data_IF_058429958649
#
_entry.id   IF_058429958649
#
_cell.length_a   1.000
_cell.length_b   1.000
_cell.length_c   1.000
_cell.angle_alpha   90.00
_cell.angle_beta   90.00
_cell.angle_gamma   90.00
#
_symmetry.space_group_name_H-M   'P 1'
#
loop_
_entity.id
_entity.type
_entity.pdbx_description
1 polymer ?
#
# COMPACT_ATOMS: atom_id res chain seq x y z
N UNK A 1 0.38 -34.71 21.83
CA UNK A 1 0.31 -32.98 21.89
C UNK A 1 0.89 -31.90 20.86
N UNK A 2 0.87 -30.84 20.91
CA UNK A 2 0.41 -29.78 19.85
C UNK A 2 1.50 -29.29 18.82
N UNK A 3 1.00 -29.10 17.42
CA UNK A 3 1.67 -28.67 16.48
C UNK A 3 2.69 -27.33 16.93
N UNK A 4 2.71 -26.77 16.02
CA UNK A 4 3.84 -25.30 16.12
C UNK A 4 3.76 -25.51 14.70
N UNK A 5 3.03 -24.92 13.91
CA UNK A 5 2.97 -23.46 12.60
C UNK A 5 2.67 -21.91 12.87
N UNK A 6 4.12 -21.95 12.90
CA UNK A 6 4.71 -20.69 13.08
C UNK A 6 4.03 -19.79 11.88
N UNK A 7 2.83 -19.45 11.86
CA UNK A 7 2.36 -18.43 11.35
C UNK A 7 3.22 -16.79 11.22
N UNK A 8 3.92 -16.55 10.66
CA UNK A 8 5.08 -15.61 10.37
C UNK A 8 3.37 -14.13 10.05
N UNK A 9 2.68 -13.88 11.08
CA UNK A 9 1.61 -12.89 11.33
C UNK A 9 2.51 -11.79 10.86
N UNK A 10 2.72 -11.21 9.17
CA UNK A 10 2.73 -9.80 9.04
C UNK A 10 1.74 -8.96 9.14
N UNK A 11 1.64 -8.75 10.81
CA UNK A 11 0.91 -7.52 11.12
C UNK A 11 0.82 -6.40 10.08
N UNK A 12 -0.36 -6.48 9.20
CA UNK A 12 -0.84 -5.50 8.16
C UNK A 12 -1.28 -4.78 8.29
N UNK A 13 -2.02 -4.10 9.61
CA UNK A 13 -2.42 -3.18 10.21
C UNK A 13 -2.09 -2.02 10.85
N UNK A 14 -1.33 -1.11 10.42
CA UNK A 14 -0.85 0.07 10.04
C UNK A 14 -1.49 0.44 8.92
N UNK A 15 -2.10 1.20 8.90
CA UNK A 15 -3.06 1.66 7.72
C UNK A 15 -1.61 2.67 7.19
N UNK A 16 -1.64 2.77 5.68
CA UNK A 16 -0.36 3.31 5.37
C UNK A 16 -0.70 5.09 5.40
N UNK A 17 -0.59 5.28 6.18
CA UNK A 17 -0.85 7.38 6.56
C UNK A 17 -0.57 7.83 5.29
N UNK A 18 0.36 7.37 4.50
CA UNK A 18 1.24 8.26 3.45
C UNK A 18 1.35 7.58 2.11
N UNK A 19 1.35 7.64 0.76
CA UNK A 19 0.98 7.20 -0.20
C UNK A 19 2.03 8.17 -1.07
N UNK A 20 3.41 7.98 -1.80
CA UNK A 20 4.11 8.49 -2.69
C UNK A 20 4.26 7.93 -4.29
N UNK A 21 3.72 9.25 -5.14
CA UNK A 21 3.63 8.63 -6.26
C UNK A 21 4.74 8.99 -7.07
N UNK A 22 5.83 8.72 -7.39
CA UNK A 22 6.48 9.50 -8.88
C UNK A 22 6.58 8.58 -9.99
N UNK A 23 5.86 9.54 -11.26
CA UNK A 23 5.96 9.12 -12.71
C UNK A 23 7.03 9.85 -13.44
N UNK A 24 7.55 8.92 -14.38
CA UNK A 24 8.13 9.72 -15.48
C UNK A 24 7.99 8.59 -16.45
N UNK A 25 8.83 9.29 -17.52
CA UNK A 25 8.13 8.96 -19.03
C UNK A 25 9.90 8.37 -19.86
N UNK A 26 9.64 6.88 -20.11
CA UNK A 26 10.97 6.35 -20.70
C UNK A 26 10.53 7.14 -22.29
N UNK A 27 11.84 7.03 -23.31
CA UNK A 27 12.08 7.27 -24.60
C UNK A 27 11.94 6.02 -24.94
N UNK A 28 10.92 5.39 -24.92
CA UNK A 28 10.41 4.34 -25.87
C UNK A 28 9.39 4.55 -26.58
N UNK A 29 9.32 4.04 -27.82
CA UNK A 29 8.14 4.26 -28.87
C UNK A 29 6.67 3.67 -28.34
N UNK A 30 6.56 2.59 -27.68
CA UNK A 30 5.25 2.38 -27.67
C UNK A 30 4.79 1.78 -25.86
N UNK A 31 5.81 1.56 -24.95
CA UNK A 31 6.07 2.05 -23.78
C UNK A 31 6.67 2.99 -23.27
N UNK A 32 6.19 4.15 -22.80
CA UNK A 32 6.95 5.12 -22.07
C UNK A 32 6.14 5.60 -20.95
N UNK A 33 5.32 5.17 -20.73
CA UNK A 33 4.99 5.40 -18.94
C UNK A 33 5.24 4.41 -18.16
N UNK A 34 5.91 5.20 -17.02
CA UNK A 34 6.15 4.52 -15.26
C UNK A 34 5.53 5.18 -14.26
N UNK A 35 5.46 4.45 -13.22
CA UNK A 35 5.39 4.94 -12.29
C UNK A 35 5.96 4.09 -11.33
N UNK A 36 6.57 4.32 -9.73
CA UNK A 36 6.68 3.59 -9.06
C UNK A 36 5.95 4.56 -7.67
N UNK A 37 5.03 3.53 -6.75
CA UNK A 37 4.51 3.98 -5.68
C UNK A 37 5.05 3.10 -4.68
N UNK A 38 5.24 4.35 -3.53
CA UNK A 38 5.58 4.12 -2.15
C UNK A 38 4.66 3.94 -1.02
N UNK A 39 4.39 2.86 -0.12
CA UNK A 39 3.49 3.05 0.51
C UNK A 39 4.18 3.38 1.81
N UNK A 40 4.14 4.46 2.66
CA UNK A 40 4.28 4.43 4.43
C UNK A 40 3.64 4.01 5.17
N UNK A 41 4.18 3.38 6.18
CA UNK A 41 3.61 2.98 7.14
C UNK A 41 4.12 3.93 8.25
N UNK A 42 2.76 4.15 9.37
CA UNK A 42 3.20 5.02 10.67
C UNK A 42 4.22 4.00 11.14
N UNK A 43 5.60 4.81 11.52
CA UNK A 43 6.57 4.47 12.95
C UNK A 43 7.30 3.04 12.30
N UNK A 44 8.18 3.76 11.14
CA UNK A 44 9.38 2.79 10.50
C UNK A 44 9.51 1.39 10.12
N UNK A 45 8.02 0.94 10.07
CA UNK A 45 8.04 -0.23 8.97
C UNK A 45 8.61 0.09 7.34
N UNK A 46 9.12 -0.97 6.87
CA UNK A 46 9.85 -1.57 5.76
C UNK A 46 8.39 -0.78 4.81
N UNK A 47 8.28 0.58 4.40
CA UNK A 47 7.27 0.74 3.34
C UNK A 47 7.29 -0.56 2.03
N UNK A 48 6.29 -0.30 1.98
CA UNK A 48 5.79 -1.37 0.40
C UNK A 48 6.02 -0.19 -0.67
N UNK A 49 6.58 -0.77 -1.88
CA UNK A 49 6.86 -0.33 -3.00
C UNK A 49 6.62 -1.58 -4.88
N UNK A 50 5.93 -0.29 -5.11
CA UNK A 50 5.35 -1.12 -6.42
C UNK A 50 5.99 -0.22 -7.14
N UNK A 51 5.98 -1.37 -9.15
CA UNK A 51 6.37 -0.14 -9.84
C UNK A 51 5.71 -1.15 -11.42
N UNK A 52 4.66 -0.15 -11.74
CA UNK A 52 3.88 -0.27 -13.03
C UNK A 52 4.13 0.68 -14.16
N UNK A 53 3.48 0.23 -15.72
CA UNK A 53 3.70 0.76 -16.31
C UNK A 53 2.37 1.29 -17.04
N UNK A 54 1.41 0.77 -16.57
CA UNK A 54 -0.05 1.33 -17.02
C UNK A 54 -0.39 2.67 -16.00
N UNK A 55 -1.02 3.41 -16.36
CA UNK A 55 -1.78 4.38 -15.79
C UNK A 55 -2.88 3.87 -15.27
N UNK A 56 -3.21 2.80 -15.66
CA UNK A 56 -4.46 2.02 -15.22
C UNK A 56 -4.44 1.75 -13.83
N UNK A 57 -3.03 1.21 -13.37
CA UNK A 57 -2.83 0.49 -12.10
C UNK A 57 -2.24 1.00 -11.05
N UNK A 58 -2.02 2.50 -11.54
CA UNK A 58 -2.13 3.84 -10.39
C UNK A 58 -2.68 3.96 -9.94
N UNK A 59 -4.25 4.44 -10.71
CA UNK A 59 -5.34 4.57 -10.22
C UNK A 59 -6.29 3.96 -9.37
N UNK A 60 -5.65 2.61 -9.92
CA UNK A 60 -6.89 1.54 -9.11
C UNK A 60 -5.72 1.44 -7.63
N UNK A 61 -4.59 1.54 -7.67
CA UNK A 61 -4.03 1.23 -6.44
C UNK A 61 -3.83 2.53 -5.55
N UNK A 62 -4.01 3.93 -6.56
CA UNK A 62 -5.06 5.12 -5.34
C UNK A 62 -6.18 4.80 -5.02
N UNK A 63 -7.18 4.32 -5.27
CA UNK A 63 -8.53 3.70 -5.44
C UNK A 63 -8.42 2.88 -3.87
N UNK A 64 -8.20 1.97 -4.49
CA UNK A 64 -7.72 1.07 -2.65
C UNK A 64 -7.06 1.23 -1.53
N UNK A 65 -6.03 2.33 -1.84
CA UNK A 65 -5.08 2.73 -0.84
C UNK A 65 -6.40 4.08 0.09
N UNK A 66 -6.75 4.76 -0.66
CA UNK A 66 -8.16 5.55 -0.02
C UNK A 66 -8.95 4.57 0.42
N UNK A 67 -9.79 3.70 -0.37
CA UNK A 67 -10.50 3.18 0.82
C UNK A 67 -10.25 2.48 1.80
N UNK A 68 -8.82 1.76 1.61
CA UNK A 68 -8.16 1.71 2.92
C UNK A 68 -8.40 2.20 4.34
N UNK A 69 -8.04 3.87 4.35
CA UNK A 69 -7.37 4.83 4.63
C UNK A 69 -8.79 5.25 5.23
N UNK A 70 -9.71 5.22 4.65
CA UNK A 70 -11.23 5.42 5.21
C UNK A 70 -11.56 4.11 5.86
N UNK A 71 -11.52 3.11 5.56
CA UNK A 71 -11.97 1.86 6.29
C UNK A 71 -11.39 2.03 7.92
N UNK A 72 -10.18 2.35 7.58
CA UNK A 72 -9.09 2.72 9.07
C UNK A 72 -9.56 3.94 10.55
N UNK A 73 -9.60 5.15 9.43
CA UNK A 73 -10.37 6.25 10.24
C UNK A 73 -11.90 5.84 10.62
N UNK A 74 -12.93 5.16 9.85
CA UNK A 74 -13.98 4.79 10.35
C UNK A 74 -13.65 3.61 11.71
N UNK A 75 -12.79 3.29 11.99
CA UNK A 75 -12.96 2.46 13.19
C UNK A 75 -13.22 3.12 14.66
N UNK A 76 -13.95 3.54 15.56
CA UNK A 76 -13.91 4.43 16.35
C UNK A 76 -12.92 3.26 17.44
N UNK A 77 -12.17 4.38 18.06
CA UNK A 77 -10.83 3.88 18.86
C UNK A 77 -11.48 4.00 20.45
N UNK A 78 -12.99 3.03 20.12
CA UNK A 78 -13.73 2.64 21.53
C UNK A 78 -14.47 1.61 21.57
N UNK A 79 -14.19 0.16 21.40
CA UNK A 79 -15.25 -0.67 21.62
C UNK A 79 -14.18 -2.10 21.76
N UNK A 80 -13.54 -1.69 23.49
CA UNK A 80 -13.13 -2.38 23.72
C UNK A 80 -12.80 -2.34 25.02
N UNK A 81 -13.13 -3.53 25.90
CA UNK A 81 -13.51 -3.62 27.57
C UNK A 81 -12.50 -3.04 28.80
#
# INVERSE_FOLDING_TARGET
>A
MSGSENADGVDSTGAFATMVIRVWLENRPDDRFRARLTFAGDSGGVGSTTMTNAPSDVLDAVRDWLAAVQADAATPDGAGH
#
